data_IF_916508723485
#
_entry.id   IF_916508723485
#
_cell.length_a   1.000
_cell.length_b   1.000
_cell.length_c   1.000
_cell.angle_alpha   90.00
_cell.angle_beta   90.00
_cell.angle_gamma   90.00
#
_symmetry.space_group_name_H-M   'P 1'
#
loop_
_entity.id
_entity.type
_entity.pdbx_description
1 polymer ?
#
# COMPACT_ATOMS: atom_id res chain seq x y z
N UNK A 1 -5.58 16.94 6.58
CA UNK A 1 -4.51 16.95 6.17
C UNK A 1 -3.67 15.41 7.06
N UNK A 2 -3.88 14.58 6.32
CA UNK A 2 -3.79 13.10 7.31
C UNK A 2 -2.33 12.35 6.74
N UNK A 3 -1.50 11.48 7.10
CA UNK A 3 -0.61 11.11 7.14
C UNK A 3 -0.44 10.53 5.75
N UNK A 4 -1.07 10.23 5.05
CA UNK A 4 -0.65 10.14 3.63
C UNK A 4 -0.84 11.31 2.74
N UNK A 5 -1.10 12.36 3.11
CA UNK A 5 -0.62 13.40 2.77
C UNK A 5 0.52 14.30 2.51
N UNK A 6 1.27 13.58 4.59
CA UNK A 6 2.42 14.17 4.73
C UNK A 6 3.46 13.08 4.01
N UNK A 7 3.28 11.80 4.03
CA UNK A 7 4.01 10.98 3.22
C UNK A 7 4.35 11.10 1.49
N UNK A 8 2.70 11.47 0.68
CA UNK A 8 2.93 11.86 -0.14
C UNK A 8 3.93 12.79 -0.96
N UNK A 9 3.39 13.79 -0.24
CA UNK A 9 5.08 15.53 -0.36
C UNK A 9 5.98 15.06 0.19
N UNK A 10 6.38 14.24 1.19
CA UNK A 10 8.04 13.82 1.62
C UNK A 10 8.63 13.52 0.63
N UNK A 11 7.86 12.08 0.32
CA UNK A 11 8.36 11.12 -0.94
C UNK A 11 8.02 11.79 -2.40
N UNK A 12 7.73 12.91 -2.74
CA UNK A 12 7.64 13.17 -3.85
C UNK A 12 8.81 14.52 -3.72
N UNK A 13 9.41 15.35 -3.29
CA UNK A 13 9.93 16.11 -2.55
C UNK A 13 11.49 15.48 -2.73
N UNK A 14 11.72 13.89 -2.07
CA UNK A 14 12.83 13.52 -2.34
C UNK A 14 12.99 12.89 -3.85
N UNK A 15 12.29 12.65 -4.83
CA UNK A 15 12.38 11.97 -5.86
C UNK A 15 11.84 12.87 -6.89
N UNK A 16 11.30 14.03 -6.84
CA UNK A 16 10.38 15.02 -7.83
C UNK A 16 9.90 14.00 -9.05
N UNK A 17 9.12 12.80 -8.24
CA UNK A 17 8.04 12.05 -9.61
C UNK A 17 8.40 10.53 -8.67
N UNK A 18 7.51 9.73 -8.64
CA UNK A 18 7.60 8.38 -8.31
C UNK A 18 5.94 7.31 -8.92
N UNK A 19 6.63 5.80 -8.74
CA UNK A 19 5.42 5.20 -9.22
C UNK A 19 5.17 4.43 -7.85
N UNK A 20 4.67 4.20 -7.44
CA UNK A 20 3.39 3.73 -6.25
C UNK A 20 2.29 2.85 -6.86
N UNK A 21 3.40 1.32 -5.85
CA UNK A 21 2.50 -0.03 -6.15
C UNK A 21 1.44 0.20 -4.76
N UNK A 22 0.17 -0.08 -5.04
CA UNK A 22 -1.26 -0.38 -4.55
C UNK A 22 -1.47 -1.69 -4.42
N UNK A 23 -1.29 -1.92 -2.95
CA UNK A 23 -2.21 -3.72 -2.58
C UNK A 23 -3.39 -3.62 -1.53
N UNK A 24 -4.54 -3.28 -1.85
CA UNK A 24 -5.84 -3.13 -1.49
C UNK A 24 -5.92 -4.36 -0.77
N UNK A 25 -6.21 -4.13 0.65
CA UNK A 25 -6.42 -5.62 1.91
C UNK A 25 -8.07 -5.13 2.63
N UNK A 26 -7.94 -6.33 3.23
CA UNK A 26 -9.20 -6.08 3.58
C UNK A 26 -8.71 -6.81 5.12
N UNK A 27 -9.40 -6.18 6.53
CA UNK A 27 -8.52 -6.68 8.03
C UNK A 27 -10.13 -7.47 8.29
N UNK A 28 -9.94 -8.53 8.67
CA UNK A 28 -11.16 -9.60 9.42
C UNK A 28 -10.29 -10.64 10.22
N UNK A 29 -10.76 -11.16 11.07
CA UNK A 29 -10.54 -12.27 11.98
C UNK A 29 -9.42 -12.38 12.04
N UNK A 30 -8.46 -11.34 12.38
CA UNK A 30 -6.86 -10.91 12.92
C UNK A 30 -6.34 -11.58 11.70
N UNK A 31 -6.72 -11.50 10.05
CA UNK A 31 -5.95 -12.13 8.90
C UNK A 31 -5.94 -10.40 8.33
N UNK A 32 -5.13 -10.79 7.31
CA UNK A 32 -5.37 -9.10 6.23
C UNK A 32 -5.38 -10.25 5.13
N UNK A 33 -6.04 -9.84 4.36
CA UNK A 33 -6.29 -10.39 3.28
C UNK A 33 -6.20 -9.36 1.73
N UNK A 34 -5.16 -10.05 0.53
CA UNK A 34 -4.79 -9.50 -0.54
C UNK A 34 -6.26 -9.01 -1.56
N UNK A 35 -6.66 -8.20 -1.80
CA UNK A 35 -8.18 -7.76 -2.40
C UNK A 35 -8.08 -7.66 -4.14
N UNK A 36 -7.12 -6.43 -3.80
CA UNK A 36 -6.72 -5.88 -5.62
C UNK A 36 -5.51 -5.45 -5.19
N UNK A 37 -4.66 -5.04 -6.97
CA UNK A 37 -3.48 -4.63 -6.58
C UNK A 37 -3.42 -3.69 -8.09
N UNK A 38 -2.73 -2.61 -7.80
CA UNK A 38 -2.55 -1.43 -9.09
C UNK A 38 -1.36 -0.91 -8.87
N UNK A 39 -1.03 -0.40 -9.82
CA UNK A 39 -0.21 1.09 -9.67
C UNK A 39 -0.38 2.30 -10.07
N UNK A 40 0.44 3.40 -10.01
CA UNK A 40 0.57 4.66 -10.50
C UNK A 40 1.45 5.74 -10.65
N UNK A 41 1.26 6.05 -11.45
CA UNK A 41 2.73 7.04 -11.75
C UNK A 41 2.55 8.78 -10.93
N UNK A 42 2.75 8.75 -9.76
CA UNK A 42 2.85 10.24 -9.21
C UNK A 42 4.24 11.31 -9.90
N UNK A 43 3.40 11.88 -10.13
CA UNK A 43 4.04 13.12 -11.12
C UNK A 43 3.85 14.44 -10.36
N UNK A 44 3.24 14.78 -9.10
CA UNK A 44 2.55 16.07 -8.64
C UNK A 44 1.97 15.37 -7.13
N UNK A 45 2.51 16.39 -6.00
CA UNK A 45 1.67 16.11 -4.55
C UNK A 45 0.29 16.99 -4.27
N UNK A 46 -0.32 16.85 -5.73
CA UNK A 46 -1.56 17.64 -5.23
C UNK A 46 -2.93 16.99 -4.83
N UNK A 47 -2.15 15.43 -5.34
CA UNK A 47 -3.66 14.08 -5.18
C UNK A 47 -3.60 13.92 -3.22
N UNK A 48 -4.98 14.82 -2.69
CA UNK A 48 -4.83 14.48 -1.43
C UNK A 48 -5.92 12.79 -0.99
N UNK A 49 -5.66 12.99 0.18
CA UNK A 49 -6.18 11.66 0.62
C UNK A 49 -8.13 11.22 -0.13
N UNK A 50 -8.60 12.11 0.24
CA UNK A 50 -10.24 11.77 -0.50
C UNK A 50 -9.93 11.16 -1.75
N UNK A 51 -9.37 12.18 -2.66
CA UNK A 51 -8.92 11.72 -4.33
C UNK A 51 -8.47 10.32 -4.03
N UNK A 52 -7.42 10.24 -3.36
CA UNK A 52 -6.76 8.79 -3.79
C UNK A 52 -7.88 7.53 -3.23
N UNK A 53 -8.70 7.61 -2.01
CA UNK A 53 -9.83 6.77 -1.48
C UNK A 53 -10.77 6.84 -2.33
N UNK A 54 -11.09 8.15 -3.10
CA UNK A 54 -12.22 7.64 -4.57
C UNK A 54 -11.79 6.94 -5.73
N UNK A 55 -10.42 6.89 -6.14
CA UNK A 55 -9.40 5.95 -6.90
C UNK A 55 -10.01 4.35 -6.44
N UNK A 56 -9.50 4.41 -5.30
CA UNK A 56 -9.25 3.08 -4.78
C UNK A 56 -11.10 2.17 -4.28
N UNK A 57 -12.12 2.84 -4.56
CA UNK A 57 -12.84 2.91 -4.04
C UNK A 57 -13.17 2.25 -5.63
N UNK A 58 -13.12 3.01 -6.68
CA UNK A 58 -13.32 2.67 -8.36
C UNK A 58 -12.84 1.10 -8.59
N UNK A 59 -12.36 0.55 -7.45
CA UNK A 59 -11.42 -1.08 -7.92
C UNK A 59 -13.38 -2.17 -8.12
N UNK A 60 -14.19 -0.92 -7.18
CA UNK A 60 -15.51 -2.47 -7.19
C UNK A 60 -15.62 -3.37 -5.29
N UNK A 61 -14.16 -3.19 -4.87
CA UNK A 61 -14.52 -4.25 -4.12
C UNK A 61 -14.56 -3.63 -2.64
N UNK A 62 -15.18 -3.68 -1.40
CA UNK A 62 -15.08 -3.37 -0.23
C UNK A 62 -13.46 -3.56 0.27
N UNK A 63 -13.06 -2.42 0.46
CA UNK A 63 -11.57 -2.85 1.62
C UNK A 63 -11.29 -1.98 2.76
N UNK A 64 -10.41 -2.39 3.87
CA UNK A 64 -10.68 -2.25 4.92
C UNK A 64 -8.96 -0.85 5.30
N UNK A 65 -8.39 -1.60 4.22
CA UNK A 65 -7.00 -0.64 4.30
C UNK A 65 -6.16 -0.96 2.69
N UNK A 66 -5.14 0.21 2.78
CA UNK A 66 -4.14 -0.43 1.58
C UNK A 66 -2.64 -0.17 2.13
N UNK A 67 -1.91 -0.70 1.53
CA UNK A 67 -0.39 -1.13 1.58
C UNK A 67 -0.07 -0.20 0.05
N UNK A 68 0.91 0.84 0.42
CA UNK A 68 1.69 1.46 -0.55
C UNK A 68 3.24 1.19 -0.66
N UNK A 69 3.75 1.03 -1.85
CA UNK A 69 5.40 0.58 -2.17
C UNK A 69 5.60 1.35 -3.06
N UNK A 70 6.97 2.25 -2.96
CA UNK A 70 7.98 2.34 -4.24
C UNK A 70 8.02 1.70 -4.81
N UNK A 71 7.53 1.72 -6.23
CA UNK A 71 8.32 0.53 -7.42
C UNK A 71 9.64 0.79 -7.45
N UNK A 72 10.28 1.61 -6.99
CA UNK A 72 12.04 1.90 -7.17
C UNK A 72 12.60 3.10 -6.04
N UNK A 73 13.83 3.41 -5.73
CA UNK A 73 14.30 4.23 -5.02
C UNK A 73 14.92 5.44 -6.48
N UNK A 74 15.15 5.45 -7.66
CA UNK A 74 14.75 6.23 -8.34
C UNK A 74 14.21 7.15 -8.78
N UNK A 75 13.14 6.73 -8.42
CA UNK A 75 11.32 7.96 -8.80
C UNK A 75 10.89 7.41 -9.65
N UNK A 76 10.22 7.52 -11.19
CA UNK A 76 9.57 7.16 -12.08
C UNK A 76 10.05 5.39 -12.74
N UNK A 77 9.17 4.69 -12.78
CA UNK A 77 9.43 3.37 -13.62
C UNK A 77 8.80 3.46 -14.77
N UNK A 78 9.24 2.46 -15.67
CA UNK A 78 8.48 2.52 -17.07
C UNK A 78 7.49 1.48 -16.68
N UNK A 79 6.04 1.42 -16.87
CA UNK A 79 4.72 0.99 -16.75
C UNK A 79 5.13 -0.68 -17.18
N UNK A 80 5.85 -1.39 -17.96
CA UNK A 80 5.94 -2.55 -17.61
C UNK A 80 6.75 -3.05 -16.64
N UNK A 81 7.84 -2.41 -16.62
CA UNK A 81 8.62 -2.50 -14.96
C UNK A 81 7.85 -2.50 -14.30
N UNK A 82 7.07 -1.58 -13.58
CA UNK A 82 6.10 -1.44 -12.76
C UNK A 82 5.10 -2.05 -12.35
N UNK A 83 4.95 -2.81 -13.39
CA UNK A 83 4.10 -4.30 -13.85
C UNK A 83 4.45 -5.25 -13.33
N UNK A 84 5.65 -5.79 -13.88
CA UNK A 84 6.31 -7.38 -13.41
C UNK A 84 6.78 -7.15 -11.86
N UNK A 85 6.79 -5.63 -10.99
CA UNK A 85 7.34 -5.36 -9.71
C UNK A 85 5.98 -5.69 -9.09
N UNK A 86 5.12 -5.05 -9.49
CA UNK A 86 3.14 -5.69 -8.94
C UNK A 86 2.91 -7.05 -8.97
N UNK A 87 3.70 -7.24 -9.83
CA UNK A 87 3.36 -8.86 -9.60
C UNK A 87 4.13 -10.03 -8.68
N UNK A 88 5.37 -9.23 -8.66
CA UNK A 88 6.47 -10.09 -7.91
C UNK A 88 6.39 -9.38 -6.26
N UNK A 89 5.62 -8.65 -5.90
CA UNK A 89 4.95 -8.11 -4.84
C UNK A 89 3.66 -8.63 -3.94
N UNK A 90 2.75 -8.84 -4.92
CA UNK A 90 1.62 -9.73 -4.93
C UNK A 90 2.19 -11.01 -4.67
N UNK A 91 2.94 -11.77 -5.75
CA UNK A 91 3.38 -12.84 -5.12
C UNK A 91 4.12 -13.21 -3.71
N UNK A 92 4.96 -12.02 -3.94
CA UNK A 92 5.81 -12.09 -2.44
C UNK A 92 4.70 -11.76 -0.85
N UNK A 93 3.92 -11.26 -1.15
CA UNK A 93 3.24 -10.66 -0.14
C UNK A 93 1.57 -12.03 -0.33
N UNK A 94 1.17 -12.84 -1.02
CA UNK A 94 1.01 -14.10 -0.61
C UNK A 94 1.26 -15.34 -0.09
N UNK A 95 2.88 -15.61 -0.35
CA UNK A 95 3.48 -16.60 0.38
C UNK A 95 4.03 -15.99 1.69
N UNK A 96 4.66 -14.69 2.17
CA UNK A 96 4.78 -14.04 3.41
C UNK A 96 3.82 -12.41 3.68
N UNK A 97 2.95 -12.40 4.72
CA UNK A 97 2.00 -11.23 4.86
C UNK A 97 2.72 -10.45 5.71
N UNK A 98 3.83 -11.07 6.21
CA UNK A 98 4.90 -9.86 6.91
C UNK A 98 5.21 -8.20 6.20
N UNK A 99 5.24 -8.88 5.11
CA UNK A 99 6.20 -7.68 4.21
C UNK A 99 4.85 -6.48 3.86
N UNK A 100 4.15 -6.30 4.59
CA UNK A 100 3.22 -5.90 4.72
C UNK A 100 3.77 -4.55 5.45
N UNK A 101 4.43 -4.33 6.22
CA UNK A 101 5.44 -4.06 7.44
C UNK A 101 6.44 -2.90 6.59
N UNK A 102 6.99 -3.33 5.67
CA UNK A 102 7.68 -2.76 4.52
C UNK A 102 7.01 -1.65 3.75
N UNK A 103 5.93 -1.49 3.55
CA UNK A 103 5.09 -0.84 2.90
C UNK A 103 4.47 0.49 3.86
N UNK A 104 4.01 1.26 3.37
CA UNK A 104 3.21 2.45 3.80
C UNK A 104 1.75 1.68 3.81
N UNK A 105 1.46 1.87 5.30
CA UNK A 105 -0.02 1.08 5.33
C UNK A 105 -1.00 1.95 5.91
N UNK A 106 -2.47 2.72 5.14
CA UNK A 106 -3.25 3.43 5.84
C UNK A 106 -4.23 2.19 5.86
N UNK A 107 -5.72 3.32 6.64
CA UNK A 107 -6.98 3.03 6.90
C UNK A 107 -7.38 3.63 5.90
N UNK A 108 -9.30 3.72 5.64
CA UNK A 108 -9.72 4.30 5.16
C UNK A 108 -9.92 6.27 5.44
N UNK A 109 -9.68 6.64 6.72
CA UNK A 109 -9.09 7.57 7.22
C UNK A 109 -7.94 8.39 6.50
N UNK A 110 -7.03 7.49 6.26
CA UNK A 110 -5.74 7.89 5.70
C UNK A 110 -5.09 8.36 6.74
N UNK A 111 -5.14 8.14 7.46
CA UNK A 111 -4.20 7.41 8.97
C UNK A 111 -3.31 6.71 9.01
N UNK A 112 -2.29 6.62 9.13
CA UNK A 112 -1.07 5.22 8.93
C UNK A 112 -1.24 4.13 10.29
N UNK A 113 -1.48 2.95 9.82
CA UNK A 113 -1.74 2.16 10.44
C UNK A 113 0.01 1.34 10.92
N UNK A 114 0.19 1.33 12.01
CA UNK A 114 1.48 0.50 12.26
C UNK A 114 0.97 -1.09 12.65
N UNK A 115 1.39 -2.05 11.76
CA UNK A 115 1.28 -3.45 12.45
C UNK A 115 2.40 -3.56 13.90
N UNK A 116 2.07 -3.04 14.91
CA UNK A 116 2.68 -3.83 15.86
C UNK A 116 2.50 -5.17 16.20
N UNK A 117 3.64 -5.64 15.76
CA UNK A 117 3.71 -7.01 16.18
C UNK A 117 2.82 -7.91 16.62
N UNK A 118 1.98 -8.52 15.55
CA UNK A 118 1.05 -9.50 16.02
C UNK A 118 2.22 -10.73 16.27
N UNK A 119 2.34 -10.45 17.92
CA UNK A 119 2.92 -11.94 18.00
C UNK A 119 2.42 -13.10 17.51
N UNK A 120 2.95 -14.21 17.18
CA UNK A 120 2.52 -15.24 16.63
C UNK A 120 1.90 -15.77 17.62
N UNK A 121 0.30 -15.92 17.52
CA UNK A 121 -0.20 -17.11 19.19
C UNK A 121 0.24 -18.14 18.50
N UNK A 122 1.46 -18.63 19.62
CA UNK A 122 1.94 -20.58 19.54
C UNK A 122 0.43 -20.78 19.90
N UNK A 123 -0.02 -21.78 19.34
CA UNK A 123 -1.50 -22.76 19.75
C UNK A 123 -0.92 -22.90 21.15
N UNK A 124 -1.08 -22.81 22.34
CA UNK A 124 -1.14 -23.73 23.41
C UNK A 124 -1.66 -24.98 23.42
N UNK A 125 -1.18 -25.95 22.68
CA UNK A 125 -1.80 -27.22 22.71
C UNK A 125 -1.87 -27.85 24.27
N UNK A 126 -3.25 -27.86 24.62
CA UNK A 126 -3.11 -28.64 26.38
C UNK A 126 -3.72 -29.99 25.99
#
# INVERSE_FOLDING_TARGET
>A
MTDFDDWLRATFAETDGFTVLIVLVSIGEGRVDLLRSAHLHVIGDDIRWPDMAAYLDGSGTAWDAVVLFRAGREGLVADDVARDRLDQLVRALNGDRTLIRDGEFFNRDGLRLRLDDAEPQIPMFN
#
